data_IF_389429835329
#
_entry.id   IF_389429835329
#
_cell.length_a   1.000
_cell.length_b   1.000
_cell.length_c   1.000
_cell.angle_alpha   90.00
_cell.angle_beta   90.00
_cell.angle_gamma   90.00
#
_symmetry.space_group_name_H-M   'P 1'
#
loop_
_entity.id
_entity.type
_entity.pdbx_description
1 polymer ?
#
# COMPACT_ATOMS: atom_id res chain seq x y z
N UNK A 1 36.72 -6.95 -23.34
CA UNK A 1 36.26 -5.16 -24.00
C UNK A 1 35.43 -5.39 -23.77
N UNK A 2 34.65 -4.39 -22.88
CA UNK A 2 33.77 -4.75 -22.04
C UNK A 2 32.12 -4.25 -22.93
N UNK A 3 31.19 -5.18 -22.41
CA UNK A 3 29.95 -5.28 -22.63
C UNK A 3 29.26 -4.71 -21.51
N UNK A 4 29.24 -3.25 -21.50
CA UNK A 4 27.78 -2.73 -20.79
C UNK A 4 27.20 -3.20 -20.58
N UNK A 5 26.63 -3.70 -19.50
CA UNK A 5 25.26 -4.09 -19.22
C UNK A 5 24.30 -2.55 -19.00
N UNK A 6 23.51 -2.35 -20.36
CA UNK A 6 22.61 -1.33 -20.03
C UNK A 6 21.63 -1.88 -19.35
N UNK A 7 21.37 -0.55 -18.29
CA UNK A 7 20.48 -0.88 -16.93
C UNK A 7 19.03 -0.21 -17.75
N UNK A 8 18.16 -1.07 -17.98
CA UNK A 8 16.57 -0.98 -18.47
C UNK A 8 16.37 -0.43 -17.23
N UNK A 9 16.08 1.16 -16.74
CA UNK A 9 14.94 1.39 -15.74
C UNK A 9 13.80 1.01 -16.44
N UNK A 10 13.53 0.19 -15.68
CA UNK A 10 11.89 -0.11 -16.13
C UNK A 10 11.01 0.28 -14.90
N UNK A 11 10.64 1.32 -15.77
CA UNK A 11 9.67 2.58 -14.87
C UNK A 11 8.23 1.42 -14.21
N UNK A 12 8.24 1.84 -12.93
CA UNK A 12 7.30 1.08 -12.31
C UNK A 12 5.68 1.68 -12.44
N UNK A 13 5.01 1.27 -13.45
CA UNK A 13 3.80 1.94 -13.81
C UNK A 13 2.65 0.68 -13.72
N UNK A 14 1.79 1.52 -12.64
CA UNK A 14 1.56 -0.34 -11.76
C UNK A 14 -0.37 0.05 -12.69
N UNK A 15 -0.72 -0.81 -13.43
CA UNK A 15 -2.17 -1.07 -13.72
C UNK A 15 -2.54 -2.27 -12.97
N UNK A 16 -3.57 -1.82 -12.65
CA UNK A 16 -4.29 -3.16 -11.51
C UNK A 16 -5.13 -4.00 -12.68
N UNK A 17 -4.43 -4.98 -13.32
CA UNK A 17 -5.78 -5.99 -13.86
C UNK A 17 -6.97 -6.87 -12.96
N UNK A 18 -7.99 -7.45 -13.77
CA UNK A 18 -9.03 -7.55 -12.81
C UNK A 18 -8.67 -9.31 -12.54
N UNK A 19 -8.77 -10.27 -11.58
CA UNK A 19 -8.47 -11.11 -11.23
C UNK A 19 -8.97 -12.19 -12.49
N UNK A 20 -9.78 -11.51 -12.79
CA UNK A 20 -10.52 -13.06 -14.35
C UNK A 20 -9.36 -12.60 -15.83
N UNK A 21 -8.54 -11.41 -15.77
CA UNK A 21 -7.94 -10.85 -16.64
C UNK A 21 -6.52 -10.60 -16.47
N UNK A 22 -5.72 -11.56 -15.08
CA UNK A 22 -4.29 -11.54 -14.70
C UNK A 22 -4.21 -12.19 -16.30
N UNK A 23 -3.12 -11.62 -17.16
CA UNK A 23 -2.84 -12.43 -18.41
C UNK A 23 -1.22 -13.09 -17.89
N UNK A 24 -1.92 -14.32 -17.02
CA UNK A 24 -1.00 -15.50 -16.64
C UNK A 24 -1.52 -16.63 -17.97
N UNK A 25 -1.07 -15.90 -19.15
CA UNK A 25 -0.38 -16.70 -20.46
C UNK A 25 0.48 -17.83 -20.50
N UNK A 26 0.67 -18.12 -20.95
CA UNK A 26 1.65 -19.54 -21.09
C UNK A 26 3.15 -18.98 -20.15
N UNK A 27 3.02 -17.91 -19.54
CA UNK A 27 4.22 -17.24 -18.83
C UNK A 27 3.90 -16.61 -17.25
N UNK A 28 4.57 -16.91 -16.14
CA UNK A 28 4.30 -16.93 -15.08
C UNK A 28 5.05 -15.47 -14.63
N UNK A 29 4.45 -14.54 -14.31
CA UNK A 29 5.24 -13.32 -13.96
C UNK A 29 6.55 -13.67 -12.70
N UNK A 30 7.65 -13.06 -13.45
CA UNK A 30 8.60 -12.88 -12.46
C UNK A 30 8.76 -12.63 -11.21
N UNK A 31 7.66 -11.57 -10.67
CA UNK A 31 7.49 -10.72 -9.68
C UNK A 31 6.91 -12.27 -8.75
N UNK A 32 5.76 -13.04 -9.38
CA UNK A 32 5.34 -13.57 -8.74
C UNK A 32 6.24 -15.35 -8.25
N UNK A 33 7.38 -15.33 -8.74
CA UNK A 33 8.20 -16.58 -8.84
C UNK A 33 9.09 -15.79 -7.61
N UNK A 34 9.63 -14.54 -7.57
CA UNK A 34 10.30 -13.69 -6.69
C UNK A 34 9.21 -14.00 -5.09
N UNK A 35 7.58 -13.61 -4.85
CA UNK A 35 7.01 -14.09 -4.45
C UNK A 35 7.21 -15.25 -3.64
N UNK A 36 7.25 -16.37 -4.76
CA UNK A 36 7.27 -17.73 -3.67
C UNK A 36 8.52 -17.65 -2.76
N UNK A 37 9.64 -17.68 -4.00
CA UNK A 37 11.11 -17.70 -3.14
C UNK A 37 11.31 -16.96 -2.41
N UNK A 38 10.28 -15.91 -2.29
CA UNK A 38 10.89 -14.98 -0.79
C UNK A 38 10.12 -14.58 0.36
N UNK A 39 9.02 -16.32 -0.06
CA UNK A 39 8.39 -16.14 1.07
C UNK A 39 8.40 -16.32 2.35
N UNK A 40 9.53 -16.62 3.26
CA UNK A 40 9.99 -16.84 4.25
C UNK A 40 10.63 -15.48 4.59
N UNK A 41 11.17 -14.63 4.02
CA UNK A 41 11.82 -12.90 4.21
C UNK A 41 10.72 -12.33 3.99
N UNK A 42 9.24 -12.38 3.37
CA UNK A 42 8.28 -11.73 3.03
C UNK A 42 7.41 -11.89 4.53
N UNK A 43 7.52 -13.24 5.66
CA UNK A 43 6.88 -13.75 6.17
C UNK A 43 6.07 -12.52 7.49
N UNK A 44 6.66 -11.97 7.89
CA UNK A 44 6.92 -10.75 8.92
C UNK A 44 6.37 -9.74 8.11
N UNK A 45 5.63 -9.75 6.86
CA UNK A 45 4.67 -8.49 5.97
C UNK A 45 3.48 -9.54 5.59
N UNK A 46 2.98 -10.30 5.88
CA UNK A 46 2.02 -11.47 5.51
C UNK A 46 0.88 -10.09 6.26
N UNK A 47 0.95 -10.33 7.33
CA UNK A 47 -0.23 -9.55 8.31
C UNK A 47 -0.34 -8.73 7.67
N UNK A 48 0.54 -7.30 7.50
CA UNK A 48 0.12 -5.94 6.61
C UNK A 48 -0.21 -5.93 5.07
N UNK A 49 0.58 -6.69 4.98
CA UNK A 49 0.23 -6.91 2.91
C UNK A 49 -1.91 -7.56 3.11
N UNK A 50 -1.95 -8.50 4.12
CA UNK A 50 -3.57 -8.45 4.07
C UNK A 50 -4.34 -7.18 4.61
N UNK A 51 -4.12 -6.66 5.80
CA UNK A 51 -4.63 -5.71 6.01
C UNK A 51 -4.82 -4.29 4.90
N UNK A 52 -3.43 -4.20 3.93
CA UNK A 52 -4.00 -3.84 2.72
C UNK A 52 -4.79 -3.90 1.58
N UNK A 53 -4.20 -5.26 1.73
CA UNK A 53 -5.89 -6.05 0.76
C UNK A 53 -6.74 -5.85 1.02
N UNK A 54 -7.42 -5.69 1.82
CA UNK A 54 -8.81 -5.22 2.70
C UNK A 54 -8.74 -4.40 2.55
N UNK A 55 -8.01 -3.23 2.88
CA UNK A 55 -8.45 -2.05 2.94
C UNK A 55 -8.55 -1.39 1.07
N UNK A 56 -7.99 -2.15 0.01
CA UNK A 56 -8.01 -1.75 -1.22
C UNK A 56 -9.45 -2.05 -1.53
N UNK A 57 -9.98 -3.29 -1.20
CA UNK A 57 -10.93 -3.75 -1.22
C UNK A 57 -12.13 -3.12 -0.93
N UNK A 58 -12.13 -2.35 -0.10
CA UNK A 58 -12.96 -1.65 0.60
C UNK A 58 -13.19 -0.67 -0.06
N UNK A 59 -11.84 -0.11 -0.20
CA UNK A 59 -11.86 1.25 -1.28
C UNK A 59 -13.05 1.30 -2.53
N UNK A 60 -13.00 0.31 -2.88
CA UNK A 60 -13.28 -0.42 -4.46
C UNK A 60 -14.73 -0.52 -4.11
N UNK A 61 -15.11 -1.00 -3.19
CA UNK A 61 -16.69 -0.80 -2.67
C UNK A 61 -17.13 0.01 -2.13
N UNK A 62 -16.79 1.03 -2.08
CA UNK A 62 -17.02 2.74 -1.63
C UNK A 62 -17.55 2.20 0.04
N UNK A 63 -16.61 1.38 0.56
CA UNK A 63 -16.75 1.04 2.02
C UNK A 63 -15.17 1.27 2.57
N UNK A 64 -14.97 3.26 2.44
CA UNK A 64 -14.16 3.91 2.74
C UNK A 64 -13.52 4.06 4.23
N UNK A 65 -14.48 4.17 5.42
CA UNK A 65 -14.19 3.61 6.44
C UNK A 65 -13.69 2.77 7.02
N UNK A 66 -13.84 1.43 6.46
CA UNK A 66 -13.29 0.47 6.49
C UNK A 66 -11.87 0.46 5.70
N UNK A 67 -11.68 1.30 4.43
CA UNK A 67 -10.60 0.99 3.92
C UNK A 67 -9.46 1.66 4.85
N UNK A 68 -10.03 2.94 5.34
CA UNK A 68 -9.17 3.76 6.30
C UNK A 68 -8.62 3.16 7.26
N UNK A 69 -9.46 2.34 7.88
CA UNK A 69 -8.97 1.41 9.61
C UNK A 69 -8.25 0.30 9.05
N UNK A 70 -8.28 -0.13 7.77
CA UNK A 70 -6.99 -1.58 7.15
C UNK A 70 -6.24 -0.97 6.54
N UNK A 71 -5.57 0.20 6.09
CA UNK A 71 -4.64 0.73 6.12
C UNK A 71 -3.88 1.81 7.01
N UNK A 72 -4.63 1.92 8.03
CA UNK A 72 -4.25 2.23 8.96
C UNK A 72 -3.62 1.17 10.18
N UNK A 73 -3.92 -0.01 10.02
CA UNK A 73 -3.64 -1.14 10.46
C UNK A 73 -2.01 -1.57 10.41
N UNK A 74 -2.42 -1.43 8.66
CA UNK A 74 -0.72 -1.36 8.00
C UNK A 74 0.65 -0.31 8.60
N UNK A 75 -0.12 0.73 9.17
CA UNK A 75 1.23 2.32 9.49
C UNK A 75 1.09 1.58 10.97
N UNK A 76 0.15 1.36 11.92
CA UNK A 76 0.38 0.69 12.96
C UNK A 76 1.05 -0.47 13.59
N UNK A 77 1.03 -1.42 12.70
CA UNK A 77 2.32 -2.78 12.49
C UNK A 77 3.16 -2.27 12.11
N UNK A 78 3.98 -1.64 11.52
CA UNK A 78 4.98 -1.52 10.53
C UNK A 78 5.74 -0.33 11.65
N UNK A 79 4.95 0.90 12.04
CA UNK A 79 6.00 1.58 12.86
C UNK A 79 5.06 2.15 14.28
N UNK A 80 3.76 1.33 14.65
CA UNK A 80 3.20 2.18 16.13
C UNK A 80 4.07 1.51 17.00
N UNK A 81 5.11 0.48 17.03
CA UNK A 81 6.09 0.05 18.00
C UNK A 81 4.79 -0.76 19.49
N UNK A 82 3.77 -1.68 18.42
CA UNK A 82 3.04 -2.16 19.86
C UNK A 82 2.41 -0.95 20.64
N UNK A 83 2.50 0.45 20.32
CA UNK A 83 2.03 1.30 20.67
C UNK A 83 0.22 2.19 20.46
N UNK A 84 -0.96 1.82 21.04
CA UNK A 84 -2.11 2.14 20.73
C UNK A 84 -2.79 3.85 21.32
N UNK A 85 -1.67 4.12 22.03
CA UNK A 85 -1.94 5.74 22.57
C UNK A 85 -1.34 6.34 21.50
N UNK A 86 -2.57 7.32 21.14
CA UNK A 86 -2.01 8.70 20.51
C UNK A 86 -0.77 9.38 20.35
N UNK A 87 -0.43 10.12 21.75
CA UNK A 87 0.72 10.69 21.63
C UNK A 87 1.83 10.26 21.50
N UNK A 88 1.89 8.71 21.57
CA UNK A 88 3.12 7.60 21.50
C UNK A 88 3.14 7.65 19.83
N UNK A 89 2.12 7.21 19.24
CA UNK A 89 1.69 6.87 18.04
C UNK A 89 2.57 7.60 17.05
N UNK A 90 1.76 9.30 17.72
CA UNK A 90 2.19 10.17 16.94
C UNK A 90 3.96 10.42 16.61
N UNK A 91 4.54 9.86 18.29
CA UNK A 91 5.96 10.31 18.42
C UNK A 91 6.69 9.26 17.18
N UNK A 92 6.24 8.10 17.42
CA UNK A 92 6.68 6.89 16.25
C UNK A 92 6.66 6.92 15.42
N UNK A 93 5.46 7.35 14.49
CA UNK A 93 5.47 7.98 13.04
C UNK A 93 6.58 9.05 12.54
N UNK A 94 6.52 9.77 13.43
CA UNK A 94 7.32 11.40 13.21
C UNK A 94 8.26 10.89 12.90
N UNK A 95 9.27 10.23 14.00
CA UNK A 95 10.26 9.51 14.29
C UNK A 95 11.01 8.03 12.66
N UNK A 96 9.85 7.84 11.96
CA UNK A 96 10.16 7.00 10.85
C UNK A 96 10.17 7.62 9.98
N UNK A 97 11.36 7.44 9.31
CA UNK A 97 11.83 8.27 8.46
C UNK A 97 11.20 7.65 7.05
N UNK A 98 11.26 6.27 6.76
CA UNK A 98 10.48 5.30 5.64
C UNK A 98 8.89 6.15 5.66
N UNK A 99 8.30 6.41 6.63
CA UNK A 99 7.26 6.89 6.41
C UNK A 99 6.86 7.94 6.54
N UNK A 100 7.78 8.97 6.93
CA UNK A 100 8.03 10.44 6.09
C UNK A 100 8.20 10.88 4.94
N UNK A 101 8.59 9.85 3.86
CA UNK A 101 8.98 9.37 2.72
C UNK A 101 8.02 8.71 2.11
N UNK A 102 6.70 8.16 2.44
CA UNK A 102 5.73 7.62 1.89
C UNK A 102 4.39 8.32 1.91
N UNK A 103 4.50 9.91 2.86
CA UNK A 103 4.00 10.69 2.80
C UNK A 103 4.16 11.71 1.74
N UNK A 104 5.16 11.89 1.52
CA UNK A 104 5.67 12.85 0.12
C UNK A 104 5.14 12.18 -1.14
N UNK A 105 5.59 10.67 -0.81
CA UNK A 105 5.20 10.25 -2.30
C UNK A 105 3.31 9.80 -2.34
N UNK A 106 3.14 9.31 -1.51
CA UNK A 106 1.43 9.48 -1.42
C UNK A 106 1.01 10.80 -1.92
N UNK A 107 1.44 11.65 -1.77
CA UNK A 107 1.24 13.13 -1.89
C UNK A 107 1.43 13.56 -3.39
N UNK A 108 2.59 13.15 -4.29
CA UNK A 108 2.88 13.05 -5.79
C UNK A 108 2.02 12.12 -5.87
N UNK A 109 1.65 10.94 -6.31
CA UNK A 109 0.53 10.01 -6.92
C UNK A 109 -0.97 10.55 -6.10
N UNK A 110 -1.29 10.78 -5.04
CA UNK A 110 -2.62 11.02 -4.51
C UNK A 110 -3.06 12.57 -5.54
N UNK A 111 -1.70 13.20 -5.98
CA UNK A 111 -1.98 14.34 -6.72
C UNK A 111 -2.19 14.16 -7.60
N UNK A 112 -1.54 13.64 -8.63
CA UNK A 112 -2.18 13.35 -10.03
C UNK A 112 -2.97 12.18 -10.26
N UNK A 113 -3.38 11.63 -9.23
CA UNK A 113 -4.77 10.78 -9.56
C UNK A 113 -6.02 11.52 -9.20
N UNK A 114 -5.99 12.50 -8.45
CA UNK A 114 -7.16 13.61 -7.96
C UNK A 114 -7.10 15.25 -9.12
N UNK A 115 -5.97 15.11 -9.95
CA UNK A 115 -6.24 16.35 -10.38
C UNK A 115 -7.23 16.43 -11.44
N UNK A 116 -7.97 17.17 -11.23
CA UNK A 116 -9.29 18.25 -11.68
C UNK A 116 -10.36 17.06 -11.39
N UNK A 117 -10.54 16.31 -10.19
CA UNK A 117 -11.78 15.96 -9.65
C UNK A 117 -11.91 16.72 -8.87
N UNK A 118 -13.77 17.00 -8.60
CA UNK A 118 -13.80 17.95 -7.61
C UNK A 118 -13.61 17.39 -6.07
N UNK A 119 -13.29 16.28 -5.80
CA UNK A 119 -12.26 16.19 -4.54
C UNK A 119 -10.85 16.69 -4.33
N UNK A 120 -10.40 17.05 -5.78
CA UNK A 120 -9.20 17.71 -5.47
C UNK A 120 -8.42 18.86 -4.59
N UNK A 121 -9.66 19.33 -4.09
CA UNK A 121 -9.56 20.81 -3.37
C UNK A 121 -9.38 20.44 -1.60
N UNK A 122 -10.44 19.38 -1.68
CA UNK A 122 -10.51 18.67 -0.19
C UNK A 122 -9.28 18.20 0.37
N UNK A 123 -8.47 17.09 -0.83
CA UNK A 123 -7.12 16.59 -0.95
C UNK A 123 -6.09 17.39 -0.56
N UNK A 124 -5.91 19.06 -1.44
CA UNK A 124 -5.26 19.86 -1.51
C UNK A 124 -5.30 20.46 0.21
N UNK A 125 -6.08 20.95 1.00
CA UNK A 125 -6.91 21.55 2.21
C UNK A 125 -6.00 20.34 3.25
N UNK A 126 -6.48 18.61 3.11
CA UNK A 126 -6.33 18.20 4.49
C UNK A 126 -4.71 17.56 4.18
N UNK A 127 -3.96 17.27 2.82
CA UNK A 127 -3.06 16.74 2.64
C UNK A 127 -1.77 17.20 2.12
N UNK A 128 -2.37 17.98 0.99
CA UNK A 128 -1.40 18.13 0.12
C UNK A 128 -0.32 19.52 0.78
N UNK A 129 -1.35 20.50 0.80
CA UNK A 129 -0.35 21.48 1.60
C UNK A 129 -0.10 21.36 2.96
N UNK A 130 -0.11 20.22 3.49
CA UNK A 130 -0.18 20.40 4.98
C UNK A 130 1.00 19.82 5.36
N UNK A 131 1.72 20.14 6.89
CA UNK A 131 3.05 19.86 7.05
C UNK A 131 3.00 17.90 7.20
N UNK A 132 4.01 16.91 7.74
CA UNK A 132 3.58 15.93 7.91
C UNK A 132 3.45 15.76 9.44
N UNK A 133 3.60 16.86 9.90
CA UNK A 133 3.29 16.49 11.36
C UNK A 133 1.47 16.74 11.60
N UNK A 134 0.94 17.63 10.88
CA UNK A 134 -0.04 17.56 10.93
C UNK A 134 -1.42 16.48 10.01
N UNK A 135 -0.40 16.29 8.78
CA UNK A 135 -1.24 15.03 8.79
C UNK A 135 -1.16 14.07 9.10
N UNK A 136 0.27 13.26 9.89
CA UNK A 136 -0.05 12.16 11.10
C UNK A 136 -0.60 12.30 12.14
N UNK A 137 -1.24 13.37 12.36
CA UNK A 137 -1.76 13.65 13.76
C UNK A 137 -3.57 13.27 13.50
N UNK A 138 -3.96 14.10 12.14
CA UNK A 138 -5.32 13.97 11.71
C UNK A 138 -5.41 12.35 11.12
N UNK A 139 -4.80 11.55 10.46
CA UNK A 139 -4.54 10.12 10.71
C UNK A 139 -4.44 9.67 11.95
N UNK A 140 -4.10 9.59 13.18
CA UNK A 140 -3.99 9.17 14.14
C UNK A 140 -5.37 9.14 15.09
N UNK A 141 -5.77 10.70 14.44
CA UNK A 141 -6.90 11.09 15.16
C UNK A 141 -8.43 10.75 14.46
N UNK A 142 -8.18 10.65 13.31
CA UNK A 142 -8.76 9.76 12.07
C UNK A 142 -9.46 8.60 12.68
N UNK A 143 -7.98 7.89 12.52
CA UNK A 143 -8.38 6.28 13.33
C UNK A 143 -9.02 6.42 14.95
N UNK A 144 -8.80 7.10 15.78
CA UNK A 144 -9.64 7.02 17.09
C UNK A 144 -11.24 7.59 16.89
N UNK A 145 -11.16 8.46 16.05
CA UNK A 145 -12.51 9.03 16.00
C UNK A 145 -13.59 7.26 14.85
N UNK A 146 -12.56 6.87 14.12
CA UNK A 146 -13.98 6.01 13.33
C UNK A 146 -13.75 4.53 14.14
N UNK A 147 -12.80 4.20 15.14
CA UNK A 147 -12.84 2.92 16.11
C UNK A 147 -14.03 3.21 17.13
N UNK A 148 -14.07 4.37 17.84
CA UNK A 148 -14.66 5.05 18.97
C UNK A 148 -16.28 5.62 18.80
N UNK A 149 -17.24 4.63 19.21
CA UNK A 149 -18.20 5.07 19.13
C UNK A 149 -18.64 5.36 20.35
N UNK A 150 -19.61 6.57 20.45
CA UNK A 150 -20.29 6.93 21.78
C UNK A 150 -21.22 7.95 21.52
N UNK A 151 -22.06 8.15 22.59
CA UNK A 151 -23.37 8.32 22.62
C UNK A 151 -22.99 10.07 22.66
N UNK A 152 -22.02 10.47 22.61
CA UNK A 152 -21.71 11.78 23.18
C UNK A 152 -21.58 12.45 21.13
N UNK A 153 -20.65 10.92 20.67
CA UNK A 153 -20.99 11.86 19.14
C UNK A 153 -21.13 10.73 18.48
N UNK A 154 -22.33 11.02 17.83
CA UNK A 154 -23.52 9.87 17.14
C UNK A 154 -22.88 9.83 15.34
N UNK A 155 -22.23 11.18 14.71
CA UNK A 155 -21.68 11.16 13.60
C UNK A 155 -20.29 10.90 13.21
N UNK A 156 -20.34 10.59 14.47
CA UNK A 156 -18.38 10.33 13.92
C UNK A 156 -17.70 8.96 13.02
N UNK A 157 -18.66 7.67 13.03
CA UNK A 157 -18.92 6.69 12.61
C UNK A 157 -20.76 7.16 11.94
N UNK A 158 -20.50 7.21 10.62
CA UNK A 158 -22.46 6.65 10.07
C UNK A 158 -22.28 6.10 8.53
N UNK A 159 -22.61 4.86 8.54
CA UNK A 159 -22.80 4.24 7.07
C UNK A 159 -23.46 5.13 5.91
N UNK A 160 -23.50 5.99 6.61
CA UNK A 160 -24.00 7.20 5.41
C UNK A 160 -23.02 7.91 4.70
N UNK A 161 -21.70 8.23 5.94
CA UNK A 161 -20.84 9.23 5.58
C UNK A 161 -19.67 8.30 4.78
N UNK A 162 -19.59 7.36 4.09
CA UNK A 162 -18.87 6.86 3.37
C UNK A 162 -17.82 7.97 2.34
N UNK A 163 -18.63 8.34 1.72
CA UNK A 163 -18.08 9.35 0.70
C UNK A 163 -17.09 10.53 0.88
N UNK A 164 -17.36 11.15 2.52
CA UNK A 164 -17.08 11.98 2.88
C UNK A 164 -15.20 11.70 3.19
N UNK A 165 -15.71 10.12 3.22
CA UNK A 165 -13.67 9.61 3.57
C UNK A 165 -13.27 9.57 2.59
N UNK A 166 -13.81 9.56 1.34
CA UNK A 166 -12.80 8.76 0.43
C UNK A 166 -11.51 9.31 -0.04
N UNK A 167 -11.33 10.51 -0.10
CA UNK A 167 -10.12 11.38 -0.17
C UNK A 167 -9.17 10.23 0.75
N UNK A 168 -9.68 10.57 2.12
CA UNK A 168 -8.46 9.90 3.76
C UNK A 168 -8.37 8.99 3.47
N UNK A 169 -9.11 8.03 2.58
CA UNK A 169 -8.86 6.16 2.04
C UNK A 169 -7.83 6.37 0.99
N UNK A 170 -8.22 6.88 -0.23
CA UNK A 170 -7.43 7.34 -1.10
C UNK A 170 -5.64 7.33 -0.79
N UNK A 171 -5.83 8.92 0.17
CA UNK A 171 -4.45 9.01 0.62
C UNK A 171 -3.51 8.27 1.63
N UNK A 172 -4.30 7.68 2.26
CA UNK A 172 -4.08 6.55 3.44
C UNK A 172 -3.51 5.63 2.81
N UNK A 173 -4.02 4.80 2.32
CA UNK A 173 -4.06 3.78 0.80
C UNK A 173 -2.82 3.77 0.03
N UNK A 174 -2.56 4.99 -0.39
CA UNK A 174 -1.68 5.43 -1.37
C UNK A 174 0.02 5.52 0.13
N UNK A 175 -0.47 6.23 1.13
CA UNK A 175 0.76 5.91 1.98
C UNK A 175 0.95 4.02 1.90
N UNK A 176 -0.32 3.57 2.34
CA UNK A 176 0.37 2.00 3.00
C UNK A 176 0.64 1.10 1.52
N UNK A 177 0.33 1.46 0.82
CA UNK A 177 0.75 0.86 -0.46
C UNK A 177 2.10 1.12 -0.65
N UNK A 178 2.56 2.55 -0.33
CA UNK A 178 4.13 2.83 -0.47
C UNK A 178 4.81 2.14 0.26
N UNK A 179 4.90 2.55 1.19
CA UNK A 179 5.42 1.53 2.46
C UNK A 179 5.89 0.17 2.46
N UNK A 180 4.68 -0.39 2.32
CA UNK A 180 4.88 -1.62 2.00
C UNK A 180 5.36 -2.24 0.50
N UNK A 181 5.59 -1.81 -0.47
CA UNK A 181 5.89 -2.05 -2.00
C UNK A 181 7.42 -1.75 -1.63
N UNK A 182 8.01 -0.56 -0.90
CA UNK A 182 9.02 -0.35 -0.34
C UNK A 182 9.69 -1.30 0.04
N UNK A 183 9.28 -1.69 1.65
CA UNK A 183 9.85 -2.54 2.07
C UNK A 183 9.57 -3.91 1.69
N UNK A 184 8.80 -4.85 0.87
CA UNK A 184 8.90 -5.80 0.07
C UNK A 184 10.03 -5.91 -0.99
N UNK A 185 9.69 -4.66 -1.56
CA UNK A 185 10.40 -4.82 -2.92
C UNK A 185 11.71 -4.70 -3.07
N UNK A 186 12.34 -3.95 -1.86
CA UNK A 186 13.87 -4.12 -1.42
C UNK A 186 14.09 -6.06 -1.27
N UNK A 187 13.19 -6.50 -0.56
CA UNK A 187 13.15 -7.68 -0.30
C UNK A 187 12.95 -8.91 -1.71
N UNK A 188 12.11 -8.78 -2.09
CA UNK A 188 12.53 -9.04 -3.47
C UNK A 188 13.65 -8.51 -4.87
N UNK A 189 14.29 -7.36 -4.32
CA UNK A 189 15.09 -7.39 -5.22
C UNK A 189 16.78 -7.66 -4.31
N UNK A 190 16.64 -8.45 -3.28
CA UNK A 190 18.49 -8.60 -2.18
C UNK A 190 19.11 -9.78 -3.57
N UNK A 191 19.77 -9.56 -3.22
CA UNK A 191 20.94 -10.30 -3.91
C UNK A 191 20.77 -11.96 -3.50
N UNK A 192 20.10 -12.24 -2.50
CA UNK A 192 19.66 -13.59 -2.03
C UNK A 192 18.48 -13.77 -2.81
N UNK A 193 17.30 -13.06 -3.10
CA UNK A 193 16.35 -13.44 -3.80
C UNK A 193 16.50 -13.31 -5.28
N UNK A 194 17.22 -12.48 -5.77
CA UNK A 194 17.61 -12.34 -7.29
C UNK A 194 18.83 -13.60 -7.88
N UNK A 195 19.70 -14.55 -6.78
CA UNK A 195 20.45 -15.53 -7.05
C UNK A 195 19.30 -16.63 -6.71
N UNK A 196 18.46 -16.92 -5.83
CA UNK A 196 16.95 -18.08 -5.97
C UNK A 196 16.92 -17.94 -7.29
N UNK A 197 16.05 -16.60 -7.57
CA UNK A 197 15.75 -16.55 -8.79
C UNK A 197 16.33 -17.05 -10.24
N UNK A 198 17.44 -16.76 -10.44
CA UNK A 198 18.74 -16.82 -11.46
C UNK A 198 18.63 -18.60 -11.31
N UNK A 199 18.78 -19.19 -10.02
CA UNK A 199 19.00 -20.54 -9.76
C UNK A 199 17.70 -21.43 -10.64
N UNK A 200 16.58 -20.54 -10.21
CA UNK A 200 15.29 -21.60 -10.65
C UNK A 200 15.49 -22.26 -12.36
N UNK A 201 14.91 -23.15 -12.66
CA UNK A 201 14.89 -23.25 -14.04
C UNK A 201 14.03 -22.83 -14.74
N UNK A 202 14.26 -22.16 -15.54
CA UNK A 202 13.13 -21.76 -16.63
C UNK A 202 12.33 -22.69 -17.61
N UNK A 203 10.70 -23.04 -17.18
CA UNK A 203 10.61 -24.57 -17.59
C UNK A 203 9.51 -23.86 -18.79
N UNK A 204 10.74 -24.13 -19.87
CA UNK A 204 9.85 -23.88 -21.41
C UNK A 204 8.96 -24.81 -21.33
N UNK A 205 7.56 -23.54 -22.37
CA UNK A 205 6.28 -24.31 -21.93
C UNK A 205 6.29 -25.19 -23.47
N UNK A 206 6.87 -26.06 -23.15
CA UNK A 206 7.04 -27.31 -24.38
C UNK A 206 5.67 -27.47 -24.11
N UNK A 207 4.58 -27.61 -24.77
CA UNK A 207 3.39 -27.89 -24.94
C UNK A 207 2.43 -29.21 -23.52
N UNK A 208 2.17 -28.44 -22.67
CA UNK A 208 0.91 -28.92 -22.38
C UNK A 208 -0.10 -29.30 -22.96
N UNK A 209 0.03 -30.75 -23.18
CA UNK A 209 -0.90 -31.33 -24.42
C UNK A 209 -1.84 -31.66 -23.72
N UNK A 210 -2.75 -30.92 -23.35
CA UNK A 210 -3.76 -31.60 -22.54
C UNK A 210 -4.77 -32.07 -23.91
N UNK A 211 -4.32 -33.65 -22.57
CA UNK A 211 -5.15 -34.53 -23.56
C UNK A 211 -6.50 -34.66 -23.91
N UNK A 212 -6.90 -35.15 -24.91
CA UNK A 212 -8.23 -35.03 -25.36
C UNK A 212 -9.32 -35.75 -24.59
#
# INVERSE_FOLDING_TARGET
MDEQLKMQTKSMRYERFKRDQLPLGDHIPERLVQCVLSYEAISEYEIPLEFHRRGMNGQNDGRFVEAIVNFFFVLEYLFGGGQHRKTRLIANFQASPALIEGLAEARRQTFVQLRGADTFEMFQERYGNETDEKVITQMVEMRGFLHHQSVKRPRTWHPALQREYAVDAVFTGAVSQYVLSKAVGEILASDEAMAKLAATPTVQSDAIQLGK
#
